data_IF_896544482441
#
_entry.id   IF_896544482441
#
_cell.length_a   1.000
_cell.length_b   1.000
_cell.length_c   1.000
_cell.angle_alpha   90.00
_cell.angle_beta   90.00
_cell.angle_gamma   90.00
#
_symmetry.space_group_name_H-M   'P 1'
#
loop_
_entity.id
_entity.type
_entity.pdbx_description
1 polymer ?
#
# COMPACT_ATOMS: atom_id res chain seq x y z
N UNK A 1 18.29 3.36 -12.89
CA UNK A 1 18.39 4.15 -11.44
C UNK A 1 18.16 2.72 -10.58
N UNK A 2 18.76 2.51 -9.52
CA UNK A 2 18.11 1.80 -8.37
C UNK A 2 16.76 1.97 -7.96
N UNK A 3 15.41 1.93 -7.49
CA UNK A 3 14.92 1.94 -6.58
C UNK A 3 15.40 1.97 -5.50
N UNK A 4 14.50 3.36 -4.72
CA UNK A 4 14.53 3.52 -3.04
C UNK A 4 13.55 1.93 -2.25
N UNK A 5 14.33 2.06 -1.13
CA UNK A 5 13.75 1.35 -0.50
C UNK A 5 12.74 1.87 0.80
N UNK A 6 11.47 0.66 1.22
CA UNK A 6 10.88 1.49 1.89
C UNK A 6 11.15 2.39 3.22
N UNK A 7 12.01 2.07 3.90
CA UNK A 7 13.30 2.81 4.83
C UNK A 7 13.07 4.30 4.20
N UNK A 8 13.92 4.28 3.06
CA UNK A 8 13.70 5.57 2.80
C UNK A 8 12.38 5.94 2.37
N UNK A 9 11.37 5.50 1.33
CA UNK A 9 10.43 6.46 1.38
C UNK A 9 9.73 7.19 2.69
N UNK A 10 9.41 5.69 4.00
CA UNK A 10 9.22 6.35 5.24
C UNK A 10 9.90 7.59 6.05
N UNK A 11 11.40 7.20 5.92
CA UNK A 11 12.09 8.33 6.48
C UNK A 11 11.67 9.79 5.54
N UNK A 12 11.84 9.74 4.41
CA UNK A 12 11.18 10.91 3.60
C UNK A 12 9.57 11.13 4.14
N UNK A 13 9.02 10.57 4.34
CA UNK A 13 7.59 10.94 4.72
C UNK A 13 7.28 11.16 6.50
N UNK A 14 8.55 10.92 6.72
CA UNK A 14 8.45 11.46 7.93
C UNK A 14 8.94 13.36 8.44
N UNK A 15 9.79 13.53 7.20
CA UNK A 15 10.24 15.32 7.25
C UNK A 15 9.20 15.68 6.21
N UNK A 16 7.72 14.95 5.55
CA UNK A 16 6.63 15.57 5.26
C UNK A 16 7.09 15.41 3.68
N UNK A 17 7.75 14.98 3.10
CA UNK A 17 8.08 14.65 1.64
C UNK A 17 7.38 13.22 1.26
N UNK A 18 7.00 13.37 -0.08
CA UNK A 18 6.26 11.86 -0.63
C UNK A 18 7.14 11.63 -1.87
N UNK A 19 7.92 10.30 -1.66
CA UNK A 19 8.71 9.80 -2.59
C UNK A 19 8.43 8.97 -3.17
N UNK A 20 7.88 8.33 -4.91
CA UNK A 20 8.01 7.39 -5.16
C UNK A 20 8.65 6.02 -5.36
N UNK A 21 8.59 5.35 -5.61
CA UNK A 21 9.52 3.77 -5.39
C UNK A 21 10.76 4.50 -6.30
N UNK A 22 10.86 5.50 -6.94
CA UNK A 22 12.08 5.79 -8.21
C UNK A 22 13.06 6.76 -7.39
N UNK A 23 12.38 7.40 -6.03
CA UNK A 23 12.72 8.32 -5.43
C UNK A 23 12.40 9.49 -5.67
N UNK A 24 11.44 10.02 -6.53
CA UNK A 24 11.18 11.04 -7.26
C UNK A 24 9.98 11.63 -6.07
N UNK A 25 9.88 12.94 -6.08
CA UNK A 25 8.91 13.86 -5.68
C UNK A 25 7.66 14.19 -6.86
N UNK A 26 6.62 13.69 -6.69
CA UNK A 26 6.00 13.95 -7.89
C UNK A 26 4.67 14.18 -7.86
N UNK A 27 3.36 14.58 -8.50
CA UNK A 27 2.02 15.12 -8.83
C UNK A 27 1.21 13.96 -8.04
N UNK A 28 1.78 12.62 -8.67
CA UNK A 28 0.87 11.44 -8.23
C UNK A 28 1.16 11.40 -7.12
N UNK A 29 2.04 11.32 -6.34
CA UNK A 29 2.17 11.07 -4.62
C UNK A 29 1.85 9.91 -4.50
N UNK A 30 3.28 8.80 -4.91
CA UNK A 30 3.35 7.57 -5.24
C UNK A 30 1.95 6.51 -5.63
N UNK A 31 1.28 7.38 -7.02
CA UNK A 31 0.21 6.73 -6.89
C UNK A 31 0.49 6.04 -8.38
N UNK A 32 0.55 4.65 -8.67
CA UNK A 32 0.75 3.69 -9.64
C UNK A 32 -0.33 4.43 -10.90
N UNK A 33 -1.90 4.43 -10.55
CA UNK A 33 -2.83 3.86 -10.52
C UNK A 33 -3.95 4.78 -9.88
N UNK A 34 -4.84 5.33 -10.59
CA UNK A 34 -6.14 6.06 -9.78
C UNK A 34 -7.08 6.63 -11.02
N UNK A 35 -8.32 6.45 -10.03
CA UNK A 35 -9.70 7.29 -10.60
C UNK A 35 -10.09 8.33 -9.89
N UNK A 36 -9.80 8.57 -8.75
CA UNK A 36 -10.22 9.90 -8.00
C UNK A 36 -9.36 10.74 -8.40
N UNK A 37 -9.80 11.88 -8.15
CA UNK A 37 -9.41 13.48 -8.63
C UNK A 37 -7.92 13.95 -8.24
N UNK A 38 -7.10 14.25 -8.64
CA UNK A 38 -5.78 14.54 -8.90
C UNK A 38 -5.44 15.89 -7.22
N UNK A 39 -6.52 16.26 -7.02
CA UNK A 39 -6.93 17.24 -5.73
C UNK A 39 -6.52 16.32 -4.67
N UNK A 40 -7.13 15.27 -4.70
CA UNK A 40 -7.12 14.26 -3.37
C UNK A 40 -6.04 13.03 -3.24
N UNK A 41 -5.16 12.74 -4.42
CA UNK A 41 -3.70 12.32 -4.08
C UNK A 41 -2.86 12.56 -2.84
N UNK A 42 -2.47 13.76 -2.86
CA UNK A 42 -1.56 14.20 -1.54
C UNK A 42 -2.72 13.41 -0.48
N UNK A 43 -3.59 13.68 -0.05
CA UNK A 43 -4.38 13.54 1.10
C UNK A 43 -4.36 11.93 1.38
N UNK A 44 -4.84 11.37 0.33
CA UNK A 44 -4.69 9.35 0.28
C UNK A 44 -3.60 8.98 0.45
N UNK A 45 -2.43 9.64 -0.22
CA UNK A 45 -1.24 9.40 -0.39
C UNK A 45 -0.38 9.35 1.71
N UNK A 46 -0.83 10.52 1.81
CA UNK A 46 -0.47 10.26 3.44
C UNK A 46 -1.57 9.21 4.29
N UNK A 47 -2.69 9.12 3.94
CA UNK A 47 -3.36 8.03 4.88
C UNK A 47 -2.92 6.98 4.60
N UNK A 48 -2.35 6.40 3.16
CA UNK A 48 -1.87 5.09 3.10
C UNK A 48 -0.48 4.74 3.46
N UNK A 49 0.32 6.14 3.46
CA UNK A 49 1.95 6.21 4.00
C UNK A 49 2.06 5.65 6.26
N UNK A 50 0.63 5.90 6.32
CA UNK A 50 0.45 6.00 7.95
C UNK A 50 0.25 4.74 7.95
N UNK A 51 -0.71 3.54 7.19
CA UNK A 51 -1.10 2.66 7.27
C UNK A 51 0.38 1.69 7.31
N UNK A 52 0.83 2.02 6.17
CA UNK A 52 2.12 1.35 5.55
C UNK A 52 3.19 1.20 6.91
N UNK A 53 3.34 2.62 7.17
CA UNK A 53 4.13 2.26 8.63
C UNK A 53 3.62 1.43 9.92
N UNK A 54 2.28 1.54 10.38
CA UNK A 54 1.71 0.54 10.93
C UNK A 54 1.60 -0.88 10.28
N UNK A 55 1.79 -1.26 9.23
CA UNK A 55 1.86 -2.07 8.40
C UNK A 55 3.23 -2.83 8.73
N UNK A 56 4.49 -2.24 8.49
CA UNK A 56 5.68 -2.45 8.67
C UNK A 56 6.12 -2.83 10.13
N UNK A 57 5.23 -2.14 11.09
CA UNK A 57 5.72 -2.10 12.83
C UNK A 57 5.01 -3.52 12.98
N UNK A 58 3.52 -3.69 12.63
CA UNK A 58 2.69 -4.96 13.31
C UNK A 58 3.29 -6.30 12.03
N UNK A 59 3.88 -6.04 11.14
CA UNK A 59 4.27 -7.64 10.38
C UNK A 59 5.82 -7.69 9.92
N UNK A 60 6.74 -6.62 11.11
CA UNK A 60 7.90 -6.89 11.07
C UNK A 60 8.75 -6.89 10.03
N UNK A 61 8.06 -5.92 9.09
CA UNK A 61 8.44 -6.36 7.81
C UNK A 61 9.89 -5.26 7.28
N UNK A 62 11.25 -6.13 6.55
CA UNK A 62 11.77 -6.03 6.29
C UNK A 62 12.12 -4.58 5.29
N UNK A 63 12.32 -3.77 5.64
CA UNK A 63 12.19 -2.06 5.21
C UNK A 63 12.99 -1.81 4.32
N UNK A 64 14.19 -2.91 4.05
CA UNK A 64 15.36 -2.11 3.07
C UNK A 64 15.47 -3.31 1.86
N UNK A 65 14.28 -4.34 1.85
CA UNK A 65 13.90 -5.45 0.94
C UNK A 65 13.03 -5.12 0.32
N UNK A 66 12.19 -3.95 0.40
CA UNK A 66 11.09 -3.86 -0.02
C UNK A 66 10.71 -2.29 -0.55
N UNK A 67 9.64 -1.95 -1.87
CA UNK A 67 9.41 -0.35 -1.60
C UNK A 67 7.50 -0.72 -1.69
N UNK A 68 6.74 0.41 -1.62
CA UNK A 68 5.70 0.48 -1.75
C UNK A 68 5.25 1.51 -2.93
N UNK A 69 4.21 1.35 -3.29
CA UNK A 69 3.47 2.31 -4.35
C UNK A 69 1.57 1.97 -3.93
N UNK A 70 1.03 3.19 -4.35
CA UNK A 70 -0.52 3.09 -3.73
C UNK A 70 -1.19 2.48 -5.49
N UNK A 71 -2.63 2.67 -5.22
CA UNK A 71 -3.67 2.80 -6.26
C UNK A 71 -4.72 3.10 -5.66
N UNK A 72 -5.56 3.89 -6.50
CA UNK A 72 -7.02 4.39 -6.07
C UNK A 72 -7.79 3.10 -7.62
N UNK A 73 -8.32 2.30 -6.93
CA UNK A 73 -8.57 1.44 -7.90
C UNK A 73 -10.24 1.19 -8.00
N UNK A 74 -10.94 1.39 -9.20
CA UNK A 74 -12.09 1.55 -9.76
C UNK A 74 -12.87 0.45 -10.22
N UNK A 75 -13.97 -0.33 -8.66
CA UNK A 75 -14.63 -1.70 -9.16
C UNK A 75 -15.49 -1.33 -10.27
N UNK A 76 -15.42 -2.64 -11.33
CA UNK A 76 -16.83 -2.67 -12.13
C UNK A 76 -18.20 -2.49 -11.14
N UNK A 77 -17.94 -3.24 -9.73
CA UNK A 77 -19.22 -3.08 -8.45
C UNK A 77 -18.60 -2.94 -8.05
N UNK A 78 -19.26 -1.42 -7.28
CA UNK A 78 -18.77 -1.02 -5.72
C UNK A 78 -18.36 0.68 -5.83
N UNK A 79 -17.56 1.29 -4.95
CA UNK A 79 -16.95 2.50 -4.47
C UNK A 79 -15.35 2.43 -5.25
N UNK A 80 -15.31 3.67 -5.40
CA UNK A 80 -13.32 3.68 -5.12
C UNK A 80 -12.70 3.40 -3.93
N UNK A 81 -11.33 2.59 -4.01
CA UNK A 81 -11.03 2.43 -2.85
C UNK A 81 -9.59 2.24 -3.17
N UNK A 82 -8.86 2.92 -1.73
CA UNK A 82 -7.02 2.59 -2.12
C UNK A 82 -7.13 1.44 -1.53
N UNK A 83 -5.84 0.85 -2.38
CA UNK A 83 -5.09 0.19 -1.25
C UNK A 83 -3.49 0.55 -1.68
N UNK A 84 -2.31 0.00 -0.76
CA UNK A 84 -1.01 -0.37 -0.88
C UNK A 84 -0.47 -1.37 -1.49
N UNK A 85 0.46 -1.43 -2.16
CA UNK A 85 1.11 -2.95 -2.57
C UNK A 85 2.45 -2.63 -2.36
N UNK A 86 3.39 -3.84 -1.66
CA UNK A 86 4.46 -3.63 -1.06
C UNK A 86 5.16 -5.15 -1.75
N UNK A 87 6.27 -4.31 -2.97
CA UNK A 87 6.58 -4.72 -3.16
C UNK A 87 8.54 -5.35 -2.98
N UNK A 88 8.69 -6.73 -3.78
CA UNK A 88 10.30 -7.33 -3.18
C UNK A 88 11.07 -6.10 -4.14
N UNK A 89 12.41 -5.56 -3.30
CA UNK A 89 13.03 -4.54 -4.29
C UNK A 89 13.72 -5.04 -5.15
N UNK A 90 14.25 -6.03 -5.64
CA UNK A 90 15.47 -6.85 -6.21
C UNK A 90 14.37 -7.13 -7.48
N UNK A 91 13.63 -8.14 -7.34
CA UNK A 91 12.28 -8.77 -8.51
C UNK A 91 11.25 -7.72 -8.77
N UNK A 92 10.97 -6.66 -8.18
CA UNK A 92 10.03 -5.15 -8.70
C UNK A 92 8.18 -6.55 -8.48
N UNK A 93 8.41 -7.53 -8.08
CA UNK A 93 6.94 -8.75 -8.00
C UNK A 93 5.96 -8.25 -6.42
N UNK A 94 4.95 -7.86 -6.61
CA UNK A 94 3.89 -7.70 -5.74
C UNK A 94 4.34 -8.81 -4.52
N UNK A 95 4.50 -8.27 -3.28
CA UNK A 95 4.71 -9.53 -2.34
C UNK A 95 2.84 -9.60 -1.93
N UNK A 96 2.56 -8.57 -1.06
CA UNK A 96 1.52 -7.80 -0.44
C UNK A 96 0.53 -6.81 -1.00
N UNK A 97 -0.80 -6.79 -1.81
CA UNK A 97 -1.92 -5.91 -1.28
C UNK A 97 -2.87 -6.18 0.03
N UNK A 98 -2.52 -4.80 0.30
CA UNK A 98 -3.32 -4.57 1.93
C UNK A 98 -4.03 -3.09 1.57
N UNK A 99 -6.03 -3.51 1.53
CA UNK A 99 -7.31 -2.53 1.43
C UNK A 99 -7.45 -2.82 2.64
N UNK A 100 -7.67 -1.50 2.89
CA UNK A 100 -8.38 -0.98 4.52
C UNK A 100 -9.73 -1.16 4.50
N UNK A 101 -10.46 -0.70 2.76
CA UNK A 101 -11.62 -0.64 2.92
C UNK A 101 -11.74 -1.08 1.47
N UNK A 102 -12.04 -2.36 1.03
CA UNK A 102 -12.49 -2.71 -0.39
C UNK A 102 -13.97 -1.91 -0.81
N UNK A 103 -13.57 -1.78 -2.13
CA UNK A 103 -15.45 -0.97 -2.86
C UNK A 103 -16.04 -1.99 -3.07
N UNK A 104 -15.69 -3.31 -3.29
CA UNK A 104 -16.57 -4.48 -3.64
C UNK A 104 -17.30 -5.23 -2.54
N UNK A 105 -16.65 -5.33 -1.32
CA UNK A 105 -16.90 -5.82 0.10
C UNK A 105 -16.98 -5.22 1.15
N UNK A 106 -16.62 -3.95 1.49
CA UNK A 106 -16.45 -2.67 2.45
C UNK A 106 -15.63 -3.24 3.45
N UNK A 107 -14.75 -4.57 3.23
CA UNK A 107 -14.12 -5.01 4.07
C UNK A 107 -12.95 -4.47 3.94
N UNK A 108 -11.67 -4.76 4.78
CA UNK A 108 -10.14 -4.90 4.94
C UNK A 108 -10.15 -5.91 4.40
N UNK A 109 -8.74 -6.30 3.42
CA UNK A 109 -8.58 -7.47 2.81
C UNK A 109 -7.09 -7.47 2.61
N UNK A 110 -6.34 -8.32 3.01
CA UNK A 110 -5.07 -8.99 2.26
C UNK A 110 -4.73 -9.45 1.68
N UNK A 111 -4.47 -9.89 0.26
CA UNK A 111 -3.90 -10.14 -0.65
C UNK A 111 -1.95 -10.46 -0.68
N UNK A 112 -1.82 -11.65 -1.25
CA UNK A 112 -0.57 -11.75 -1.40
C UNK A 112 0.13 -13.14 -2.12
N UNK A 113 1.72 -13.38 -2.12
CA UNK A 113 1.77 -14.47 -2.84
C UNK A 113 2.22 -16.15 -1.62
N UNK A 114 1.70 -15.74 -0.51
CA UNK A 114 1.56 -16.81 0.22
C UNK A 114 0.62 -17.71 -0.25
N UNK A 115 -0.66 -17.69 -0.66
CA UNK A 115 -1.46 -18.64 -1.73
C UNK A 115 -1.47 -17.76 -3.37
N UNK A 116 -0.37 -17.14 -4.02
CA UNK A 116 -0.70 -16.91 -5.21
C UNK A 116 -1.45 -15.85 -5.37
N UNK A 117 -2.14 -15.25 -4.70
CA UNK A 117 -3.51 -14.19 -4.69
C UNK A 117 -4.74 -15.07 -5.41
N UNK A 118 -4.61 -16.40 -4.77
CA UNK A 118 -5.51 -16.54 -5.65
C UNK A 118 -7.03 -16.61 -4.89
N UNK A 119 -6.77 -15.89 -3.16
CA UNK A 119 -8.27 -15.53 -2.11
C UNK A 119 -7.35 -14.71 -1.07
N UNK A 120 -8.49 -13.85 -0.65
CA UNK A 120 -7.47 -12.98 0.58
C UNK A 120 -7.41 -14.16 1.41
N UNK A 121 -5.47 -13.77 1.90
CA UNK A 121 -4.87 -14.33 3.15
C UNK A 121 -5.70 -13.89 4.54
N UNK A 122 -6.22 -12.95 4.27
CA UNK A 122 -6.74 -12.38 5.49
C UNK A 122 -8.10 -11.00 5.21
N UNK A 123 -9.22 -11.20 5.98
CA UNK A 123 -10.20 -10.35 5.88
C UNK A 123 -10.68 -9.63 7.11
N UNK A 124 -10.88 -8.82 7.33
CA UNK A 124 -12.12 -8.24 8.41
C UNK A 124 -12.83 -7.00 8.37
N UNK A 125 -12.97 -6.55 8.97
CA UNK A 125 -14.57 -5.55 9.18
C UNK A 125 -13.14 -3.65 8.84
N UNK A 126 -11.92 -4.04 9.34
CA UNK A 126 -10.73 -2.97 9.18
C UNK A 126 -9.35 -3.84 9.46
N UNK A 127 -8.53 -2.66 9.03
CA UNK A 127 -7.46 -3.31 9.23
C UNK A 127 -6.67 -3.33 10.76
N UNK A 128 -7.35 -3.17 12.09
CA UNK A 128 -7.15 -3.68 13.65
C UNK A 128 -7.46 -4.86 14.25
N UNK A 129 -8.22 -5.55 13.16
CA UNK A 129 -8.99 -6.53 13.33
C UNK A 129 -8.26 -7.49 12.18
N UNK A 130 -7.72 -7.28 11.12
CA UNK A 130 -6.05 -7.99 10.38
C UNK A 130 -5.10 -8.09 11.33
N UNK A 131 -4.53 -7.36 11.91
CA UNK A 131 -3.36 -7.10 12.75
C UNK A 131 -3.64 -7.94 13.86
N UNK A 132 -4.50 -8.69 14.35
CA UNK A 132 -4.77 -9.17 15.29
C UNK A 132 -4.85 -10.88 15.03
N UNK A 133 -4.56 -11.41 13.36
CA UNK A 133 -4.58 -12.61 12.81
C UNK A 133 -3.26 -12.99 12.37
N UNK A 134 -3.05 -13.99 12.79
CA UNK A 134 -1.59 -14.83 12.22
C UNK A 134 -1.17 -14.97 10.76
N UNK A 135 -0.57 -14.94 9.79
CA UNK A 135 -0.64 -15.41 9.10
C UNK A 135 0.74 -14.73 8.08
#
# INVERSE_FOLDING_TARGET
MTKINLKQQLEAFDQGIILDSEGNENDCYNFYDWFCKDEALKGRATKLFKQVKRWAKFRNTDTEKVYVFFKNNCPVFGSLYDDFRICDLESGDVIWTVTAKSGHTGQAEVWGRLNNFQEAIAVGKNLNEIYKQSF
#
